data_IF_423659428427
#
_entry.id   IF_423659428427
#
_cell.length_a   1.000
_cell.length_b   1.000
_cell.length_c   1.000
_cell.angle_alpha   90.00
_cell.angle_beta   90.00
_cell.angle_gamma   90.00
#
_symmetry.space_group_name_H-M   'P 1'
#
loop_
_entity.id
_entity.type
_entity.pdbx_description
1 polymer ?
#
# COMPACT_ATOMS: atom_id res chain seq x y z
N UNK A 1 -33.55 -0.75 -5.59
CA UNK A 1 -32.02 -1.07 -5.58
C UNK A 1 -32.14 0.55 -4.84
N UNK A 2 -31.16 0.76 -3.81
CA UNK A 2 -30.60 2.07 -3.07
C UNK A 2 -29.91 2.21 -3.56
N UNK A 3 -29.52 3.27 -3.90
CA UNK A 3 -28.12 4.23 -4.45
C UNK A 3 -27.16 3.86 -3.15
N UNK A 4 -26.12 3.86 -3.48
CA UNK A 4 -24.62 3.59 -2.67
C UNK A 4 -24.42 5.42 -2.69
N UNK A 5 -25.36 5.82 -1.93
CA UNK A 5 -24.97 7.78 -1.97
C UNK A 5 -24.72 7.94 -0.18
N UNK A 6 -24.46 7.09 0.50
CA UNK A 6 -23.83 7.34 1.68
C UNK A 6 -22.86 7.53 2.23
N UNK A 7 -22.08 7.94 1.26
CA UNK A 7 -20.04 7.97 0.99
C UNK A 7 -19.71 9.08 1.74
N UNK A 8 -19.97 8.90 3.03
CA UNK A 8 -19.04 9.70 3.68
C UNK A 8 -18.84 9.07 5.08
N UNK A 9 -17.86 7.97 4.96
CA UNK A 9 -17.13 6.90 5.74
C UNK A 9 -16.25 8.60 6.68
N UNK A 10 -16.87 8.42 7.60
CA UNK A 10 -15.74 8.77 9.10
C UNK A 10 -14.05 9.06 9.20
N UNK A 11 -13.26 10.13 9.02
CA UNK A 11 -11.67 9.60 8.86
C UNK A 11 -10.95 8.65 9.57
N UNK A 12 -11.79 7.81 10.49
CA UNK A 12 -11.67 6.57 11.50
C UNK A 12 -11.71 5.95 10.62
N UNK A 13 -12.89 5.33 9.31
CA UNK A 13 -13.10 4.36 9.16
C UNK A 13 -12.35 4.35 7.50
N UNK A 14 -12.12 5.44 7.10
CA UNK A 14 -11.26 5.87 6.16
C UNK A 14 -9.65 5.43 6.35
N UNK A 15 -9.35 5.50 6.95
CA UNK A 15 -7.83 4.57 8.02
C UNK A 15 -7.96 3.26 8.42
N UNK A 16 -9.51 2.48 8.42
CA UNK A 16 -9.33 1.38 8.63
C UNK A 16 -9.17 0.74 7.16
N UNK A 17 -9.85 0.81 6.12
CA UNK A 17 -9.66 0.38 4.72
C UNK A 17 -8.60 0.31 4.11
N UNK A 18 -7.70 1.78 4.66
CA UNK A 18 -5.93 1.71 4.28
C UNK A 18 -5.65 -0.06 4.82
N UNK A 19 -5.43 -0.08 6.07
CA UNK A 19 -4.79 -1.17 6.58
C UNK A 19 -5.17 -2.33 6.45
N UNK A 20 -6.86 -2.60 5.96
CA UNK A 20 -7.52 -3.46 5.57
C UNK A 20 -7.24 -4.29 4.08
N UNK A 21 -7.54 -3.04 3.05
CA UNK A 21 -6.23 -3.19 2.28
C UNK A 21 -4.78 -3.84 1.67
N UNK A 22 -4.00 -3.12 3.29
CA UNK A 22 -2.67 -3.63 3.15
C UNK A 22 -2.76 -5.00 3.42
N UNK A 23 -3.71 -5.67 4.29
CA UNK A 23 -3.65 -6.65 4.76
C UNK A 23 -3.81 -7.98 3.62
N UNK A 24 -4.63 -7.80 2.62
CA UNK A 24 -5.38 -8.73 1.54
C UNK A 24 -4.06 -8.34 0.94
N UNK A 25 -3.54 -6.98 0.35
CA UNK A 25 -2.36 -7.18 0.08
C UNK A 25 -1.16 -7.86 -0.42
N UNK A 26 -1.34 -8.06 1.03
CA UNK A 26 0.42 -8.85 1.61
C UNK A 26 -0.02 -10.23 1.51
N UNK A 27 -0.62 -11.02 1.39
CA UNK A 27 -1.56 -12.36 1.59
C UNK A 27 -1.17 -12.57 0.13
N UNK A 28 -2.08 -11.63 -1.25
CA UNK A 28 -1.72 -11.39 -2.56
C UNK A 28 -0.66 -11.80 -2.80
N UNK A 29 0.64 -11.06 -2.55
CA UNK A 29 1.23 -10.32 -2.73
C UNK A 29 2.94 -11.70 -1.91
N UNK A 30 2.41 -12.25 -0.97
CA UNK A 30 2.98 -13.28 -0.39
C UNK A 30 4.04 -14.41 -1.30
N UNK A 31 3.44 -14.93 -2.11
CA UNK A 31 4.16 -15.61 -3.20
C UNK A 31 5.19 -14.71 -4.49
N UNK A 32 4.86 -13.80 -4.11
CA UNK A 32 6.15 -13.20 -5.06
C UNK A 32 6.41 -12.40 -4.56
N UNK A 33 6.97 -12.35 -2.77
CA UNK A 33 7.95 -11.79 -1.86
C UNK A 33 8.88 -11.82 -2.50
N UNK A 34 9.53 -13.14 -2.63
CA UNK A 34 11.18 -12.78 -3.18
C UNK A 34 11.15 -12.17 -4.96
N UNK A 35 10.26 -11.75 -5.93
CA UNK A 35 10.39 -11.11 -6.85
C UNK A 35 10.40 -9.26 -6.61
N UNK A 36 9.51 -9.27 -5.33
CA UNK A 36 9.52 -7.75 -4.63
C UNK A 36 10.78 -6.96 -4.34
N UNK A 37 11.43 -8.20 -3.45
CA UNK A 37 12.77 -8.08 -3.02
C UNK A 37 13.88 -7.86 -4.00
N UNK A 38 13.42 -8.71 -5.32
CA UNK A 38 14.45 -8.29 -6.65
C UNK A 38 14.31 -7.18 -6.79
N UNK A 39 13.02 -6.97 -7.31
CA UNK A 39 12.92 -5.28 -8.05
C UNK A 39 13.61 -4.22 -7.00
N UNK A 40 13.15 -4.12 -5.75
CA UNK A 40 13.82 -3.22 -4.40
C UNK A 40 15.48 -3.61 -4.57
N UNK A 41 16.36 -4.76 -4.58
CA UNK A 41 17.85 -4.73 -4.70
C UNK A 41 17.84 -4.41 -6.18
N UNK A 42 17.34 -4.56 -6.96
CA UNK A 42 17.73 -4.17 -8.70
C UNK A 42 17.81 -2.65 -8.73
N UNK A 43 16.57 -1.78 -8.09
CA UNK A 43 16.73 -0.62 -8.01
C UNK A 43 17.77 0.19 -7.22
N UNK A 44 18.32 -0.24 -6.15
CA UNK A 44 19.34 0.16 -5.02
C UNK A 44 20.61 -0.14 -5.87
N UNK A 45 21.02 -1.45 -6.84
CA UNK A 45 22.35 -1.72 -7.25
C UNK A 45 22.32 -0.93 -8.29
N UNK A 46 21.34 -0.55 -9.02
CA UNK A 46 21.37 0.27 -10.78
C UNK A 46 21.15 1.38 -10.71
N UNK A 47 20.60 1.86 -9.79
CA UNK A 47 20.45 3.07 -9.74
C UNK A 47 20.94 4.02 -8.29
N UNK A 48 21.68 3.22 -7.74
CA UNK A 48 22.04 4.01 -6.64
C UNK A 48 21.35 4.67 -5.61
N UNK A 49 20.36 4.17 -5.25
CA UNK A 49 18.96 4.25 -4.81
C UNK A 49 19.25 4.05 -3.14
N UNK A 50 18.98 5.02 -2.27
CA UNK A 50 18.70 4.44 -0.70
C UNK A 50 17.39 3.49 -0.41
N UNK A 51 18.80 2.28 0.59
CA UNK A 51 17.88 0.96 0.29
C UNK A 51 15.89 1.15 0.68
N UNK A 52 15.53 1.90 1.68
CA UNK A 52 14.58 2.86 2.44
C UNK A 52 13.46 3.41 1.36
N UNK A 53 14.64 4.09 0.41
CA UNK A 53 13.94 4.86 -0.42
C UNK A 53 13.29 4.06 -1.84
N UNK A 54 13.99 2.83 -2.21
CA UNK A 54 13.44 1.92 -3.20
C UNK A 54 12.61 1.16 -2.65
N UNK A 55 12.77 0.68 -1.30
CA UNK A 55 11.45 -0.22 -0.68
C UNK A 55 10.24 0.80 -0.79
N UNK A 56 10.10 2.26 -0.20
CA UNK A 56 9.07 3.00 -0.52
C UNK A 56 8.45 3.09 -1.81
N UNK A 57 9.31 3.31 -3.08
CA UNK A 57 9.05 3.43 -4.15
C UNK A 57 8.56 2.37 -4.67
N UNK A 58 8.87 0.89 -4.38
CA UNK A 58 8.33 -0.59 -4.66
C UNK A 58 7.21 -0.67 -3.88
N UNK A 59 6.67 -0.30 -2.40
CA UNK A 59 5.54 -0.10 -1.80
C UNK A 59 4.20 0.89 -2.29
N UNK A 60 4.92 1.72 -2.79
CA UNK A 60 3.72 3.11 -3.25
C UNK A 60 3.12 2.54 -4.65
N UNK A 61 4.34 2.27 -5.69
CA UNK A 61 4.08 1.64 -7.00
C UNK A 61 3.15 0.48 -7.39
N UNK A 62 3.28 -0.03 -6.18
CA UNK A 62 2.52 -1.65 -6.19
C UNK A 62 1.33 -1.21 -5.73
N UNK A 63 0.95 -1.05 -4.24
CA UNK A 63 -0.10 -0.77 -3.11
C UNK A 63 -0.88 0.16 -3.65
N UNK A 64 -0.74 1.44 -4.04
CA UNK A 64 -1.66 2.41 -4.44
C UNK A 64 -2.62 1.67 -5.56
N UNK A 65 -2.14 0.90 -6.56
CA UNK A 65 -2.59 0.61 -7.53
C UNK A 65 -4.11 -0.67 -7.15
N UNK A 66 -2.89 -1.22 -6.17
CA UNK A 66 -3.99 -2.44 -5.68
C UNK A 66 -5.27 -1.55 -4.34
N UNK A 67 -4.81 -0.22 -3.79
CA UNK A 67 -5.79 0.31 -3.25
C UNK A 67 -6.95 1.12 -3.77
N UNK A 68 -6.34 1.47 -4.77
CA UNK A 68 -7.74 2.05 -5.92
C UNK A 68 -8.50 1.04 -6.19
N UNK A 69 -7.88 -0.30 -6.77
CA UNK A 69 -8.94 -1.52 -6.98
C UNK A 69 -9.34 -1.59 -5.80
N UNK A 70 -9.05 -1.83 -4.43
CA UNK A 70 -9.64 -2.50 -3.54
C UNK A 70 -11.18 -1.68 -3.11
N UNK A 71 -10.95 -0.12 -3.31
CA UNK A 71 -12.12 0.64 -2.26
C UNK A 71 -12.48 1.41 -3.69
N UNK A 72 -12.88 0.58 -5.10
CA UNK A 72 -13.44 0.98 -6.26
C UNK A 72 -13.80 2.27 -6.08
N UNK A 73 -14.37 3.01 -6.96
CA UNK A 73 -14.49 4.11 -7.59
C UNK A 73 -15.74 5.35 -6.66
N UNK A 74 -15.67 5.05 -5.65
CA UNK A 74 -16.14 5.57 -4.70
C UNK A 74 -15.33 6.96 -3.80
N UNK A 75 -14.16 6.37 -3.55
CA UNK A 75 -12.59 7.40 -3.57
C UNK A 75 -11.70 7.63 -4.33
N UNK A 76 -10.81 8.68 -4.47
CA UNK A 76 -9.23 8.19 -5.42
C UNK A 76 -8.17 8.27 -3.97
N UNK A 77 -7.46 7.47 -4.37
CA UNK A 77 -6.37 6.41 -3.57
C UNK A 77 -5.91 7.52 -3.17
N UNK A 78 -5.12 7.90 -3.99
CA UNK A 78 -4.51 9.27 -3.46
C UNK A 78 -4.73 10.45 -2.82
N UNK A 79 -6.09 10.60 -2.77
CA UNK A 79 -7.03 11.61 -1.60
C UNK A 79 -6.92 10.54 -0.24
N UNK A 80 -7.25 9.90 -0.49
CA UNK A 80 -7.20 8.54 0.96
C UNK A 80 -5.48 8.81 1.84
N UNK A 81 -5.18 8.69 0.71
CA UNK A 81 -3.69 8.52 0.91
C UNK A 81 -2.97 9.66 1.13
N UNK A 82 -3.30 11.02 0.34
CA UNK A 82 -2.96 11.99 1.33
C UNK A 82 -3.09 12.72 2.53
N UNK A 83 -4.23 12.17 2.87
CA UNK A 83 -5.72 12.61 4.42
C UNK A 83 -4.77 11.82 5.25
N UNK A 84 -4.43 10.57 5.28
CA UNK A 84 -4.14 9.44 6.33
C UNK A 84 -2.64 9.30 6.54
N UNK A 85 -1.53 10.17 6.60
CA UNK A 85 -0.19 10.16 6.38
C UNK A 85 0.44 8.96 7.49
N UNK A 86 -0.45 8.65 8.79
CA UNK A 86 -0.18 8.42 9.94
C UNK A 86 -0.18 6.66 9.45
N UNK A 87 -1.23 5.95 8.90
CA UNK A 87 -2.17 5.08 8.60
C UNK A 87 -0.74 4.56 7.29
N UNK A 88 -0.08 5.74 6.40
CA UNK A 88 0.83 5.45 5.55
C UNK A 88 1.75 4.46 6.04
N UNK A 89 2.49 5.43 7.23
CA UNK A 89 3.89 5.11 7.94
C UNK A 89 4.02 3.82 8.29
N UNK A 90 2.70 3.22 9.34
CA UNK A 90 2.31 2.49 10.02
C UNK A 90 2.42 0.98 8.59
N UNK A 91 1.59 1.70 7.24
CA UNK A 91 1.52 0.36 6.48
C UNK A 91 3.05 0.10 5.89
N UNK A 92 3.79 0.99 5.87
CA UNK A 92 5.12 1.20 5.15
C UNK A 92 5.74 0.26 6.18
N UNK A 93 5.65 0.14 7.51
CA UNK A 93 6.74 -0.32 8.66
C UNK A 93 6.15 -1.81 8.82
N UNK A 94 5.06 -2.49 8.60
CA UNK A 94 4.77 -3.48 8.31
C UNK A 94 4.63 -4.19 7.05
N UNK A 95 4.93 -3.30 5.40
CA UNK A 95 5.38 -3.93 4.32
C UNK A 95 7.44 -4.06 4.84
N UNK A 96 7.63 -3.18 5.40
CA UNK A 96 9.29 -3.82 5.61
C UNK A 96 9.65 -4.74 6.29
N UNK A 97 8.44 -4.88 7.94
CA UNK A 97 8.47 -6.17 8.11
C UNK A 97 7.91 -7.45 7.84
N UNK A 98 7.15 -7.63 6.51
CA UNK A 98 7.25 -8.44 5.54
C UNK A 98 8.60 -8.95 4.74
N UNK A 99 9.25 -7.70 4.26
CA UNK A 99 9.90 -8.65 3.33
C UNK A 99 11.56 -8.73 4.34
N UNK A 100 11.64 -9.27 5.42
CA UNK A 100 12.24 -9.33 5.94
C UNK A 100 11.53 -10.68 7.10
N UNK A 101 10.98 -11.31 6.60
CA UNK A 101 10.56 -12.64 7.14
C UNK A 101 10.83 -13.42 6.10
N UNK A 102 12.08 -13.95 6.03
CA UNK A 102 13.16 -14.08 4.44
C UNK A 102 13.72 -15.52 5.07
#
# INVERSE_FOLDING_TARGET
>A
MSKMSDLHLTYMENGYLIYDALKQWLINVEPSRTQLNRMILTDVLENDTDLHAAKYKVFSDCFLPFLQTYIQDDLAAEDLWSIHQDAHEECFDQFEEFLRDV
#
